data_IF_498027020977
#
_entry.id   IF_498027020977
#
_cell.length_a   1.000
_cell.length_b   1.000
_cell.length_c   1.000
_cell.angle_alpha   90.00
_cell.angle_beta   90.00
_cell.angle_gamma   90.00
#
_symmetry.space_group_name_H-M   'P 1'
#
loop_
_entity.id
_entity.type
_entity.pdbx_description
1 polymer ?
#
# COMPACT_ATOMS: atom_id res chain seq x y z
N UNK A 1 -9.80 -15.50 29.94
CA UNK A 1 -9.29 -15.60 28.84
C UNK A 1 -8.77 -14.29 28.30
N UNK A 2 -7.06 -14.08 28.70
CA UNK A 2 -6.71 -12.91 27.82
C UNK A 2 -6.48 -12.98 26.89
N UNK A 3 -7.36 -11.60 25.96
CA UNK A 3 -7.48 -11.89 24.63
C UNK A 3 -5.69 -11.49 23.82
N UNK A 4 -4.97 -12.28 22.93
CA UNK A 4 -4.35 -12.03 22.58
C UNK A 4 -4.34 -10.89 21.62
N UNK A 5 -3.70 -9.40 22.40
CA UNK A 5 -4.22 -8.50 21.49
C UNK A 5 -2.76 -8.71 20.45
N UNK A 6 -3.34 -8.79 19.19
CA UNK A 6 -2.63 -8.46 17.59
C UNK A 6 -1.76 -7.47 17.88
N UNK A 7 -0.15 -7.92 17.93
CA UNK A 7 0.33 -6.32 17.81
C UNK A 7 0.32 -5.81 16.30
N UNK A 8 0.15 -4.67 16.21
CA UNK A 8 0.65 -3.84 14.81
C UNK A 8 1.96 -3.42 14.40
N UNK A 9 2.39 -4.12 13.54
CA UNK A 9 3.54 -4.03 13.04
C UNK A 9 4.08 -2.64 12.57
N UNK A 10 3.29 -1.82 12.27
CA UNK A 10 2.84 -0.20 12.01
C UNK A 10 2.13 0.81 12.29
N UNK A 11 2.10 0.64 13.71
CA UNK A 11 1.36 1.60 14.72
C UNK A 11 -0.02 2.11 13.78
N UNK A 12 -0.70 1.82 12.80
CA UNK A 12 -1.70 2.34 12.43
C UNK A 12 -2.97 1.93 13.37
N UNK A 13 -2.86 1.38 13.67
CA UNK A 13 -4.08 0.16 14.86
C UNK A 13 -4.77 1.73 15.30
N UNK A 14 -5.69 2.28 15.72
CA UNK A 14 -6.64 3.26 16.80
C UNK A 14 -7.53 2.56 17.84
N UNK A 15 -8.18 3.20 18.32
CA UNK A 15 -9.73 3.29 19.18
C UNK A 15 -10.83 2.92 17.44
N UNK A 16 -10.67 2.92 16.47
CA UNK A 16 -11.51 3.25 15.29
C UNK A 16 -10.87 1.98 14.72
N UNK A 17 -9.78 1.97 14.50
CA UNK A 17 -9.24 0.76 13.81
C UNK A 17 -8.42 -0.12 14.26
N UNK A 18 -8.66 -1.12 14.18
CA UNK A 18 -8.11 -2.68 14.87
C UNK A 18 -7.81 -3.23 13.63
N UNK A 19 -6.26 -4.29 14.17
CA UNK A 19 -5.78 -5.26 13.37
C UNK A 19 -6.82 -6.85 13.71
N UNK A 20 -6.74 -6.72 12.36
CA UNK A 20 -7.63 -8.09 12.34
C UNK A 20 -7.03 -9.31 11.67
N UNK A 21 -5.85 -9.32 11.30
CA UNK A 21 -4.72 -10.01 10.99
C UNK A 21 -3.37 -9.56 10.54
N UNK A 22 -2.38 -10.45 11.01
CA UNK A 22 -0.94 -9.97 11.06
C UNK A 22 -0.37 -11.51 10.21
N UNK A 23 0.68 -11.62 9.04
CA UNK A 23 1.95 -12.60 8.91
C UNK A 23 3.23 -11.45 8.91
N UNK A 24 3.97 -12.57 9.87
CA UNK A 24 5.30 -12.61 9.13
C UNK A 24 6.15 -12.92 7.65
N UNK A 25 5.88 -12.69 6.65
CA UNK A 25 6.39 -13.07 5.24
C UNK A 25 8.13 -13.19 5.61
N UNK A 26 8.73 -14.27 5.17
CA UNK A 26 10.45 -13.89 4.90
C UNK A 26 11.11 -13.61 3.92
N UNK A 27 12.09 -12.74 3.30
CA UNK A 27 12.26 -12.48 1.96
C UNK A 27 13.67 -12.85 2.03
N UNK A 28 14.41 -13.48 1.19
CA UNK A 28 15.40 -13.75 1.63
C UNK A 28 16.18 -14.77 0.19
N UNK A 29 17.77 -14.15 -0.32
CA UNK A 29 18.07 -15.22 -1.41
C UNK A 29 18.97 -16.13 -1.50
N UNK A 30 19.00 -17.16 -2.07
CA UNK A 30 20.07 -18.22 -1.73
C UNK A 30 20.85 -18.27 -3.01
N UNK A 31 22.52 -18.22 -2.39
CA UNK A 31 23.63 -18.36 -3.15
C UNK A 31 23.81 -19.62 -3.40
N UNK A 32 24.06 -20.54 -4.51
CA UNK A 32 24.61 -22.31 -4.80
C UNK A 32 25.74 -21.58 -5.24
N UNK A 33 26.64 -22.55 -4.86
CA UNK A 33 27.87 -22.87 -5.53
C UNK A 33 27.51 -24.26 -6.71
N UNK A 34 27.92 -24.05 -7.73
CA UNK A 34 27.88 -26.00 -8.54
C UNK A 34 29.37 -26.29 -9.00
N UNK A 35 29.58 -27.15 -8.56
CA UNK A 35 30.72 -27.92 -8.58
C UNK A 35 31.05 -28.02 -10.81
N UNK A 36 32.09 -28.59 -11.35
CA UNK A 36 32.34 -28.47 -13.03
C UNK A 36 31.35 -29.63 -13.74
N UNK A 37 30.19 -30.75 -12.58
CA UNK A 37 29.30 -31.44 -13.30
C UNK A 37 28.14 -30.96 -12.97
N UNK A 38 28.53 -29.53 -12.47
CA UNK A 38 26.74 -29.05 -11.89
C UNK A 38 26.03 -29.16 -10.28
N UNK A 39 26.80 -30.18 -9.67
CA UNK A 39 26.06 -30.64 -8.75
C UNK A 39 26.62 -29.27 -7.23
N UNK A 40 25.37 -29.16 -6.71
CA UNK A 40 25.57 -28.05 -5.84
C UNK A 40 26.23 -28.42 -4.61
N UNK A 41 27.64 -27.86 -4.30
CA UNK A 41 28.60 -28.07 -3.59
C UNK A 41 28.50 -26.95 -2.47
N UNK A 42 28.18 -26.24 -2.32
CA UNK A 42 27.87 -25.11 -1.32
C UNK A 42 25.99 -24.45 -2.14
N UNK A 43 25.60 -23.83 -0.47
CA UNK A 43 24.66 -22.79 -0.48
C UNK A 43 24.44 -22.26 0.95
N UNK A 44 23.91 -20.94 0.65
CA UNK A 44 23.70 -20.24 1.62
C UNK A 44 22.83 -19.23 1.44
N UNK A 45 21.94 -19.15 2.13
CA UNK A 45 20.76 -18.17 2.56
C UNK A 45 21.48 -16.88 3.17
N UNK A 46 21.08 -15.69 1.92
CA UNK A 46 21.61 -14.14 2.37
C UNK A 46 20.29 -13.04 2.55
N UNK A 47 20.10 -12.45 2.69
CA UNK A 47 19.55 -11.23 3.01
C UNK A 47 17.88 -11.29 3.42
N UNK A 48 18.35 -12.69 4.27
CA UNK A 48 17.05 -13.10 5.01
C UNK A 48 16.41 -11.58 5.85
N UNK A 49 15.29 -11.05 5.50
CA UNK A 49 14.39 -9.93 6.42
C UNK A 49 12.93 -10.62 6.44
N UNK A 50 12.38 -10.14 7.55
CA UNK A 50 11.14 -10.29 7.89
C UNK A 50 10.16 -8.97 7.15
N UNK A 51 9.44 -9.55 6.31
CA UNK A 51 8.38 -9.01 5.36
C UNK A 51 6.64 -8.86 5.89
N UNK A 52 6.76 -8.12 7.25
CA UNK A 52 5.49 -8.30 7.88
C UNK A 52 4.45 -7.51 6.94
N UNK A 53 3.10 -8.18 7.10
CA UNK A 53 1.87 -7.59 6.73
C UNK A 53 0.74 -7.23 7.77
N UNK A 54 -0.25 -6.94 7.39
CA UNK A 54 -1.32 -6.27 8.39
C UNK A 54 -2.68 -6.51 7.68
N UNK A 55 -3.68 -6.95 7.87
CA UNK A 55 -4.80 -6.62 7.69
C UNK A 55 -5.80 -5.81 8.73
N UNK A 56 -6.52 -5.02 8.91
CA UNK A 56 -7.24 -3.70 9.73
C UNK A 56 -8.98 -3.40 9.09
N UNK A 57 -9.54 -3.96 10.35
CA UNK A 57 -10.91 -3.98 10.64
C UNK A 57 -11.07 -2.47 11.04
N UNK A 58 -12.56 -1.67 9.91
CA UNK A 58 -12.56 -0.72 10.42
C UNK A 58 -13.71 -0.65 11.65
N UNK A 59 -14.05 0.26 12.73
CA UNK A 59 -14.87 -0.28 13.37
C UNK A 59 -15.97 1.32 13.54
N UNK A 60 -15.74 2.04 12.84
CA UNK A 60 -16.31 3.14 12.69
C UNK A 60 -15.42 4.29 11.45
N UNK A 61 -16.89 4.94 11.29
CA UNK A 61 -16.36 6.40 10.01
C UNK A 61 -14.62 6.57 10.64
N UNK A 62 -13.74 7.14 10.42
CA UNK A 62 -12.51 7.75 10.46
C UNK A 62 -11.80 8.75 9.69
N UNK A 63 -11.09 9.82 10.09
CA UNK A 63 -10.29 10.50 9.04
C UNK A 63 -8.98 9.64 9.63
N UNK A 64 -8.29 9.84 8.85
CA UNK A 64 -7.07 9.59 8.50
C UNK A 64 -6.32 10.72 8.32
N UNK A 65 -4.76 11.10 9.22
CA UNK A 65 -4.21 12.30 8.98
C UNK A 65 -2.84 12.17 8.38
N UNK A 66 -2.34 11.15 9.22
CA UNK A 66 -1.22 11.22 9.64
C UNK A 66 -0.18 9.31 9.33
N UNK A 67 -0.84 8.98 8.25
CA UNK A 67 -0.07 7.74 7.87
C UNK A 67 1.11 8.38 6.98
N UNK A 68 2.33 7.55 7.28
CA UNK A 68 3.91 7.97 6.87
C UNK A 68 4.23 7.07 6.39
N UNK A 69 4.68 7.03 4.78
CA UNK A 69 5.17 5.74 4.40
C UNK A 69 6.70 5.85 4.47
N UNK A 70 7.63 4.66 4.22
CA UNK A 70 9.14 5.11 5.17
C UNK A 70 9.16 5.50 6.42
N UNK A 71 7.78 5.59 7.50
CA UNK A 71 7.99 5.41 8.58
C UNK A 71 8.23 4.17 9.45
N UNK A 72 9.32 4.37 10.05
CA UNK A 72 10.01 3.29 11.08
C UNK A 72 9.44 2.85 12.01
N UNK A 73 8.99 1.84 12.37
CA UNK A 73 8.32 1.22 13.71
C UNK A 73 8.72 -0.28 14.18
N UNK A 74 8.92 -0.28 15.58
CA UNK A 74 9.48 -1.78 16.25
C UNK A 74 8.58 -2.36 16.28
N UNK A 75 8.87 -4.26 15.54
CA UNK A 75 8.07 -4.96 15.63
C UNK A 75 8.35 -6.56 16.05
N UNK A 76 8.42 -6.49 17.23
CA UNK A 76 8.74 -8.32 17.20
C UNK A 76 10.38 -8.54 17.33
N UNK A 77 11.30 -7.01 18.00
CA UNK A 77 12.45 -6.46 18.39
C UNK A 77 13.08 -6.39 16.71
N UNK A 78 12.50 -6.21 15.87
CA UNK A 78 12.92 -5.82 14.42
C UNK A 78 12.67 -4.70 14.56
N UNK A 79 13.11 -3.68 13.88
CA UNK A 79 12.84 -2.10 13.09
C UNK A 79 12.59 -2.74 11.75
N UNK A 80 10.93 -2.38 11.26
CA UNK A 80 10.11 -2.74 10.07
C UNK A 80 9.76 -1.16 9.93
N UNK A 81 9.90 -0.75 8.37
CA UNK A 81 9.66 0.36 7.51
C UNK A 81 7.87 0.14 6.77
N UNK A 82 7.02 0.90 6.98
CA UNK A 82 5.70 0.49 5.95
C UNK A 82 6.27 1.24 4.44
N UNK A 83 5.83 0.28 3.85
CA UNK A 83 6.55 0.66 2.28
C UNK A 83 4.84 0.48 1.31
N UNK A 84 3.90 -0.14 1.59
CA UNK A 84 2.17 0.06 0.99
C UNK A 84 1.12 0.02 2.27
N UNK A 85 0.13 0.44 1.85
CA UNK A 85 -0.87 0.93 2.29
C UNK A 85 -2.15 0.42 1.27
N UNK A 86 -2.45 -0.16 1.59
CA UNK A 86 -3.89 -0.80 0.36
C UNK A 86 -5.08 -0.37 0.87
N UNK A 87 -6.31 0.16 -0.21
CA UNK A 87 -7.55 0.47 0.87
C UNK A 87 -8.71 -0.13 -0.39
N UNK A 88 -9.44 -1.31 -0.41
CA UNK A 88 -10.17 -1.46 -0.86
C UNK A 88 -11.92 -0.94 -0.88
N UNK A 89 -12.40 -0.81 -1.64
CA UNK A 89 -13.95 -0.39 -1.55
C UNK A 89 -14.61 -1.02 -2.36
N UNK A 90 -16.04 -1.78 -2.12
CA UNK A 90 -16.56 -2.06 -2.83
C UNK A 90 -18.53 -1.84 -2.91
N UNK A 91 -19.13 -1.77 -3.73
CA UNK A 91 -20.82 -1.19 -3.36
C UNK A 91 -21.12 -2.13 -2.32
N UNK A 92 -21.66 -1.94 -1.15
CA UNK A 92 -22.34 -2.68 0.04
C UNK A 92 -21.51 -3.35 0.35
N UNK A 93 -20.08 -3.17 0.43
CA UNK A 93 -19.09 -4.13 1.21
C UNK A 93 -18.50 -2.96 1.83
N UNK A 94 -17.74 -3.49 2.98
CA UNK A 94 -17.07 -3.10 4.33
C UNK A 94 -15.65 -2.71 3.69
N UNK A 95 -14.69 -1.44 3.34
CA UNK A 95 -13.53 -1.37 3.17
C UNK A 95 -12.54 -1.82 4.00
N UNK A 96 -11.66 -2.88 3.34
CA UNK A 96 -10.64 -3.58 3.37
C UNK A 96 -9.32 -2.90 3.77
N UNK A 97 -8.92 -2.41 4.46
CA UNK A 97 -7.30 -1.79 4.85
C UNK A 97 -6.20 -2.75 4.64
N UNK A 98 -5.19 -2.63 4.19
CA UNK A 98 -4.00 -3.97 4.31
C UNK A 98 -2.82 -2.97 4.49
N UNK A 99 -1.83 -3.48 5.12
CA UNK A 99 -0.66 -2.67 5.11
C UNK A 99 0.56 -3.66 5.03
N UNK A 100 1.79 -3.18 4.35
CA UNK A 100 2.88 -4.40 4.38
C UNK A 100 4.08 -3.38 4.24
N UNK A 101 5.06 -3.74 4.69
CA UNK A 101 6.89 -3.43 4.82
C UNK A 101 7.53 -4.35 5.20
N UNK A 102 8.86 -3.69 4.59
CA UNK A 102 10.27 -4.52 5.52
C UNK A 102 10.98 -4.49 6.12
N UNK A 103 11.91 -5.50 7.30
CA UNK A 103 12.59 -5.36 8.04
C UNK A 103 13.76 -4.37 7.54
N UNK A 104 14.41 -3.62 8.47
CA UNK A 104 15.60 -2.64 8.42
C UNK A 104 16.62 -3.76 8.81
N UNK A 105 17.46 -3.88 8.46
CA UNK A 105 18.70 -4.55 9.32
C UNK A 105 19.19 -3.51 9.76
N UNK A 106 19.46 -4.02 11.41
CA UNK A 106 19.79 -3.47 12.34
C UNK A 106 21.33 -1.99 12.14
N UNK A 107 22.36 -2.71 11.27
CA UNK A 107 23.37 -1.94 10.80
C UNK A 107 23.34 -0.97 9.64
N UNK A 108 22.38 -0.80 9.07
CA UNK A 108 21.85 0.48 8.63
C UNK A 108 21.80 1.63 9.69
N UNK A 109 22.66 2.46 9.33
CA UNK A 109 22.39 4.19 10.28
C UNK A 109 21.22 4.31 10.35
N UNK A 110 20.23 4.09 11.18
CA UNK A 110 18.98 3.72 11.93
C UNK A 110 18.04 5.00 11.20
N UNK A 111 18.35 5.78 10.11
CA UNK A 111 17.32 6.67 9.68
C UNK A 111 16.70 6.37 8.20
N UNK A 112 15.81 5.62 8.00
CA UNK A 112 15.21 5.88 6.86
C UNK A 112 15.04 7.48 6.05
N UNK A 113 16.14 7.91 5.29
CA UNK A 113 16.25 9.47 4.95
C UNK A 113 14.67 9.92 4.38
N UNK A 114 14.12 9.22 3.96
CA UNK A 114 12.90 9.98 3.25
C UNK A 114 11.91 9.39 3.99
N UNK A 115 10.42 10.34 4.11
CA UNK A 115 9.07 9.73 4.32
C UNK A 115 8.47 10.26 3.48
N UNK A 116 7.06 9.88 3.60
CA UNK A 116 6.23 10.58 2.34
C UNK A 116 4.71 10.42 3.13
N UNK A 117 4.18 11.63 3.61
CA UNK A 117 2.62 11.68 4.21
C UNK A 117 1.98 11.58 3.25
N UNK A 118 0.64 10.08 3.58
CA UNK A 118 0.11 9.93 3.03
C UNK A 118 -1.44 11.35 3.11
N UNK A 119 -1.71 11.97 1.88
CA UNK A 119 -2.92 12.71 2.10
C UNK A 119 -3.78 12.65 3.11
N UNK A 120 -4.54 13.38 3.82
CA UNK A 120 -5.46 12.62 4.55
C UNK A 120 -6.66 12.86 3.78
N UNK A 121 -7.89 11.17 4.09
CA UNK A 121 -8.45 10.67 3.99
C UNK A 121 -9.37 10.44 4.72
N UNK A 122 -10.56 9.85 4.66
CA UNK A 122 -12.07 9.26 5.73
C UNK A 122 -12.59 8.09 4.80
N UNK A 123 -12.91 7.36 5.71
CA UNK A 123 -12.98 5.71 5.14
C UNK A 123 -14.61 5.76 6.08
N UNK A 124 -15.68 5.28 5.42
CA UNK A 124 -17.16 5.21 6.14
C UNK A 124 -17.27 3.77 6.21
N UNK A 125 -17.50 3.03 7.45
CA UNK A 125 -18.27 1.77 7.59
C UNK A 125 -19.50 1.75 6.82
N UNK A 126 -19.46 1.23 5.65
CA UNK A 126 -21.35 0.45 5.27
C UNK A 126 -21.50 1.57 4.15
N UNK A 127 -20.63 2.72 3.37
CA UNK A 127 -20.81 3.47 2.48
C UNK A 127 -20.13 3.16 1.26
N UNK A 128 -20.73 2.84 0.42
CA UNK A 128 -19.85 2.90 -0.76
C UNK A 128 -18.52 4.16 -0.78
N UNK A 129 -17.54 3.74 -0.27
CA UNK A 129 -16.02 4.78 -0.43
C UNK A 129 -16.11 6.30 -1.06
N UNK A 130 -16.31 6.89 0.58
CA UNK A 130 -15.94 8.10 0.61
C UNK A 130 -15.03 8.02 0.54
N UNK A 131 -13.43 7.49 -0.06
CA UNK A 131 -12.47 7.98 -0.19
C UNK A 131 -12.11 9.50 -0.68
N UNK A 132 -12.48 10.79 -0.17
CA UNK A 132 -11.93 11.71 -0.65
C UNK A 132 -10.33 11.85 -0.69
N UNK A 133 -10.14 10.82 -1.44
CA UNK A 133 -8.42 11.54 -1.95
C UNK A 133 -8.84 12.72 -2.95
N UNK A 134 -9.93 13.01 -3.63
CA UNK A 134 -10.65 13.48 -4.33
C UNK A 134 -9.87 13.46 -5.97
N UNK A 135 -9.21 11.83 -6.06
CA UNK A 135 -8.79 11.58 -7.35
C UNK A 135 -9.35 11.71 -8.39
N UNK A 136 -10.72 11.37 -8.81
CA UNK A 136 -11.44 11.99 -10.01
C UNK A 136 -12.91 12.52 -9.88
N UNK A 137 -13.39 13.29 -10.72
CA UNK A 137 -14.91 13.13 -10.50
C UNK A 137 -15.59 12.37 -11.83
N UNK A 138 -16.56 11.69 -11.99
CA UNK A 138 -17.63 10.61 -12.57
C UNK A 138 -18.84 11.29 -12.77
N UNK A 139 -19.21 11.32 -14.05
CA UNK A 139 -20.14 11.91 -14.21
C UNK A 139 -20.43 11.04 -15.07
N UNK A 140 -22.00 11.26 -15.87
CA UNK A 140 -22.66 10.25 -17.10
C UNK A 140 -23.95 9.70 -16.34
N UNK A 141 -24.90 9.71 -16.88
CA UNK A 141 -26.32 9.39 -16.90
C UNK A 141 -26.41 7.97 -15.94
N UNK A 142 -26.61 7.35 -15.30
CA UNK A 142 -26.56 5.82 -14.86
C UNK A 142 -25.26 5.42 -14.91
N UNK A 143 -23.80 6.36 -14.76
CA UNK A 143 -22.92 5.79 -14.52
C UNK A 143 -22.63 5.68 -12.75
N UNK A 144 -22.12 4.55 -12.06
CA UNK A 144 -21.87 4.49 -10.78
C UNK A 144 -20.57 4.12 -10.57
N UNK A 145 -20.15 4.42 -9.36
CA UNK A 145 -18.75 3.68 -8.91
C UNK A 145 -19.08 2.39 -8.14
N UNK A 146 -18.59 1.00 -8.57
CA UNK A 146 -18.69 0.00 -8.47
C UNK A 146 -17.88 -0.28 -7.29
N UNK A 147 -16.68 -0.74 -7.88
CA UNK A 147 -15.47 -0.23 -6.67
C UNK A 147 -14.19 0.09 -7.06
N UNK A 148 -13.58 0.62 -5.80
CA UNK A 148 -12.29 1.16 -6.30
C UNK A 148 -11.16 0.52 -5.02
N UNK A 149 -10.12 0.41 -5.63
CA UNK A 149 -8.80 0.26 -5.07
C UNK A 149 -7.65 1.00 -4.83
N UNK A 150 -7.52 1.75 -3.65
CA UNK A 150 -6.34 2.80 -3.46
C UNK A 150 -5.27 2.44 -2.91
N UNK A 151 -4.41 2.49 -3.63
CA UNK A 151 -2.77 2.17 -3.11
C UNK A 151 -1.79 3.31 -2.63
N UNK A 152 -1.07 3.17 -1.49
CA UNK A 152 -0.19 4.27 -1.49
C UNK A 152 1.40 3.37 -1.27
N UNK A 153 2.27 3.55 -2.37
CA UNK A 153 3.08 3.13 -2.03
C UNK A 153 4.46 3.63 -2.30
N UNK A 154 5.91 3.28 -2.00
CA UNK A 154 6.73 3.49 -2.41
C UNK A 154 8.57 2.36 -2.66
N UNK A 155 8.62 3.22 -3.07
CA UNK A 155 10.25 1.62 -3.77
C UNK A 155 10.94 1.61 -2.27
N UNK A 156 11.43 0.75 -1.77
CA UNK A 156 12.16 0.59 -1.15
C UNK A 156 13.99 -0.16 -1.84
N UNK A 157 15.08 0.71 -1.57
CA UNK A 157 16.73 0.73 -1.64
C UNK A 157 17.51 0.25 0.00
N UNK A 158 18.40 -0.60 -1.00
CA UNK A 158 19.37 -0.93 0.02
C UNK A 158 20.95 -0.49 -0.49
N UNK A 159 21.55 0.09 0.09
CA UNK A 159 23.02 0.29 0.16
C UNK A 159 23.65 -0.72 0.33
N UNK A 160 24.68 -1.67 -0.28
CA UNK A 160 25.31 -2.35 0.43
C UNK A 160 26.89 -2.33 0.46
N UNK A 161 27.80 -2.73 1.12
CA UNK A 161 29.10 -2.53 0.98
C UNK A 161 29.49 -3.98 1.69
N UNK A 162 30.50 -4.55 0.95
CA UNK A 162 30.87 -6.26 1.42
C UNK A 162 29.94 -6.75 1.55
N UNK A 163 29.09 -7.24 1.24
CA UNK A 163 27.64 -8.03 1.26
C UNK A 163 26.75 -7.44 2.73
N UNK A 164 27.73 -6.41 3.53
CA UNK A 164 26.60 -5.76 4.76
C UNK A 164 25.73 -4.72 4.07
N UNK A 165 24.74 -4.26 4.45
CA UNK A 165 23.81 -3.50 4.57
C UNK A 165 24.15 -2.42 5.01
N UNK A 166 24.95 -0.77 4.84
CA UNK A 166 24.96 0.24 5.41
C UNK A 166 23.75 1.09 4.95
N UNK A 167 23.10 1.06 4.50
CA UNK A 167 22.06 2.45 4.49
C UNK A 167 21.05 1.35 3.49
N UNK A 168 19.57 2.12 3.97
CA UNK A 168 18.26 1.78 3.43
C UNK A 168 17.33 3.56 3.23
N UNK A 169 16.58 2.89 2.19
CA UNK A 169 15.64 4.69 1.89
C UNK A 169 14.46 4.22 1.29
N UNK A 170 13.48 4.70 1.56
CA UNK A 170 12.54 4.65 0.62
C UNK A 170 12.27 6.34 -0.55
N UNK A 171 11.95 5.50 -1.65
CA UNK A 171 11.79 7.09 -2.42
C UNK A 171 10.78 6.46 -3.71
N UNK A 172 9.93 7.51 -4.77
CA UNK A 172 9.72 7.30 -5.78
C UNK A 172 7.81 6.92 -5.28
N UNK A 173 7.63 7.20 -4.51
CA UNK A 173 6.10 7.45 -3.34
C UNK A 173 5.38 7.78 -4.06
N UNK A 174 3.95 6.87 -4.58
CA UNK A 174 2.58 7.47 -5.36
C UNK A 174 1.50 6.85 -4.76
N UNK A 175 0.52 7.76 -4.90
CA UNK A 175 -0.95 7.32 -4.89
C UNK A 175 -0.87 6.49 -6.35
N UNK A 176 -2.05 5.20 -6.29
CA UNK A 176 -2.88 5.14 -7.52
C UNK A 176 -4.01 4.81 -7.03
N UNK A 177 -4.65 4.62 -8.04
CA UNK A 177 -6.29 4.69 -7.76
C UNK A 177 -6.77 4.10 -8.88
N UNK A 178 -7.23 2.12 -9.10
CA UNK A 178 -8.00 1.83 -9.78
C UNK A 178 -9.55 1.84 -9.26
N UNK A 179 -10.56 2.73 -10.69
CA UNK A 179 -11.64 2.61 -10.28
C UNK A 179 -12.49 1.52 -11.01
N UNK A 180 -13.19 0.71 -10.71
CA UNK A 180 -14.42 -0.04 -11.63
C UNK A 180 -16.11 1.11 -11.49
N UNK A 181 -16.42 1.28 -12.84
CA UNK A 181 -17.54 2.20 -12.85
C UNK A 181 -18.85 1.14 -13.30
N UNK A 182 -19.69 1.16 -13.23
CA UNK A 182 -21.24 0.68 -14.07
C UNK A 182 -21.78 1.66 -14.56
N UNK A 183 -22.32 0.48 -16.11
CA UNK A 183 -22.90 1.75 -16.68
C UNK A 183 -24.28 1.20 -16.81
N UNK A 184 -25.02 1.75 -16.07
CA UNK A 184 -26.74 0.99 -16.08
C UNK A 184 -27.36 1.64 -17.65
N UNK A 185 -27.45 3.03 -18.16
CA UNK A 185 -28.24 3.43 -19.04
C UNK A 185 -27.36 3.25 -20.28
N UNK A 186 -26.55 2.31 -20.42
CA UNK A 186 -25.27 2.32 -21.64
C UNK A 186 -23.97 3.83 -22.25
N UNK A 187 -24.24 4.42 -21.53
CA UNK A 187 -23.15 5.69 -21.25
C UNK A 187 -22.45 5.22 -21.14
N UNK A 188 -21.35 5.79 -22.16
CA UNK A 188 -19.74 5.84 -21.77
C UNK A 188 -19.51 6.66 -20.28
N UNK A 189 -18.60 6.16 -19.33
CA UNK A 189 -18.59 7.20 -18.41
C UNK A 189 -17.78 8.06 -18.45
N UNK A 190 -17.92 9.49 -18.20
CA UNK A 190 -16.54 10.26 -18.06
C UNK A 190 -16.26 10.83 -16.99
N UNK A 191 -15.00 10.34 -17.09
CA UNK A 191 -14.25 10.65 -15.84
C UNK A 191 -12.73 11.48 -15.78
N UNK A 192 -12.91 12.62 -14.95
CA UNK A 192 -12.43 13.77 -15.31
C UNK A 192 -10.83 13.97 -13.75
N UNK A 193 -9.87 13.71 -14.00
CA UNK A 193 -8.84 13.44 -12.96
C UNK A 193 -8.80 15.02 -12.24
N UNK A 194 -8.70 14.68 -10.63
CA UNK A 194 -8.82 15.89 -10.22
C UNK A 194 -7.20 16.41 -9.76
N UNK A 195 -6.99 17.41 -9.38
CA UNK A 195 -5.83 18.07 -9.32
C UNK A 195 -4.72 17.53 -8.97
N UNK A 196 -3.84 17.32 -9.99
CA UNK A 196 -2.21 16.84 -9.65
C UNK A 196 -2.32 15.15 -9.89
N UNK A 197 -3.43 14.24 -10.14
CA UNK A 197 -4.03 12.88 -10.56
C UNK A 197 -3.71 13.14 -12.10
N UNK A 198 -3.39 11.86 -12.66
CA UNK A 198 -2.68 11.60 -13.99
C UNK A 198 -3.82 10.40 -14.34
N UNK A 199 -3.94 10.64 -15.47
CA UNK A 199 -4.25 8.67 -15.81
C UNK A 199 -3.10 8.23 -16.16
N UNK A 200 -3.06 7.04 -15.38
CA UNK A 200 -1.95 6.16 -15.74
C UNK A 200 -2.28 4.67 -16.89
N UNK A 201 -3.97 4.64 -17.05
CA UNK A 201 -4.20 3.11 -17.75
C UNK A 201 -5.54 4.13 -18.10
N UNK A 202 -5.77 4.28 -19.61
CA UNK A 202 -7.29 4.95 -19.72
C UNK A 202 -8.48 3.96 -19.32
N UNK A 203 -9.51 4.87 -19.70
CA UNK A 203 -11.10 4.11 -19.90
C UNK A 203 -10.75 3.01 -20.63
N UNK A 204 -11.14 2.05 -20.13
CA UNK A 204 -11.54 0.60 -21.27
C UNK A 204 -12.78 -0.19 -20.70
N UNK A 205 -13.54 -0.63 -21.57
CA UNK A 205 -14.84 -1.52 -21.13
C UNK A 205 -14.18 -2.78 -20.53
N UNK A 206 -14.49 -3.59 -19.23
CA UNK A 206 -13.74 -4.63 -18.81
C UNK A 206 -14.72 -5.76 -19.10
N UNK A 207 -15.85 -5.56 -19.20
CA UNK A 207 -17.59 -6.56 -19.42
C UNK A 207 -17.71 -6.18 -20.30
N UNK A 208 -18.06 -6.19 -21.31
CA UNK A 208 -19.08 -5.88 -22.70
C UNK A 208 -20.44 -6.69 -22.56
N UNK A 209 -20.58 -7.87 -22.98
CA UNK A 209 -21.03 -9.16 -22.42
C UNK A 209 -22.42 -9.07 -21.41
N UNK A 210 -21.71 -7.75 -20.27
CA UNK A 210 -23.20 -7.97 -19.24
C UNK A 210 -23.93 -7.14 -19.40
N UNK A 211 -25.12 -7.61 -18.73
CA UNK A 211 -26.72 -6.64 -18.76
C UNK A 211 -25.93 -4.92 -18.46
N UNK A 212 -24.83 -4.59 -18.02
CA UNK A 212 -24.71 -3.31 -17.26
C UNK A 212 -23.18 -3.36 -17.93
N UNK A 213 -22.48 -2.83 -18.73
CA UNK A 213 -21.20 -2.57 -19.19
C UNK A 213 -20.61 -2.05 -18.20
N UNK A 214 -19.76 -2.54 -17.85
CA UNK A 214 -18.69 -1.98 -17.04
C UNK A 214 -17.17 -1.54 -17.42
N UNK A 215 -17.00 -0.03 -16.83
CA UNK A 215 -15.33 0.39 -17.40
C UNK A 215 -14.20 0.80 -15.87
N UNK A 216 -13.15 0.30 -16.63
CA UNK A 216 -11.91 0.58 -15.13
C UNK A 216 -11.16 1.47 -15.73
N UNK A 217 -10.43 2.35 -14.84
CA UNK A 217 -9.49 3.10 -15.20
C UNK A 217 -8.89 3.57 -13.91
N UNK A 218 -7.49 3.70 -14.17
CA UNK A 218 -6.60 3.84 -13.37
C UNK A 218 -5.58 5.16 -13.15
N UNK A 219 -5.64 5.55 -12.52
CA UNK A 219 -5.09 7.12 -12.37
C UNK A 219 -3.78 6.96 -10.78
N UNK A 220 -2.71 7.96 -10.93
CA UNK A 220 -1.83 8.18 -10.13
C UNK A 220 -1.43 9.33 -10.13
N UNK A 221 -0.85 9.54 -8.83
CA UNK A 221 -0.39 10.79 -7.94
C UNK A 221 0.86 10.71 -6.97
N UNK A 222 2.22 11.69 -7.75
CA UNK A 222 2.90 11.10 -6.72
C UNK A 222 3.20 12.01 -5.54
N UNK A 223 3.71 11.56 -4.12
CA UNK A 223 3.55 11.89 -3.00
C UNK A 223 4.65 12.78 -2.82
N UNK A 224 4.59 14.01 -2.31
CA UNK A 224 5.52 14.82 -1.95
C UNK A 224 6.83 14.40 -0.64
N UNK A 225 7.83 14.18 -1.08
CA UNK A 225 8.88 14.16 0.03
C UNK A 225 8.56 14.88 0.89
N UNK A 226 8.65 14.33 2.28
CA UNK A 226 8.67 15.32 3.75
C UNK A 226 10.33 15.89 3.74
N UNK A 227 10.45 16.80 3.38
CA UNK A 227 11.58 17.29 3.87
C UNK A 227 11.60 18.35 5.05
N UNK A 228 11.17 18.11 5.96
CA UNK A 228 11.57 18.73 7.56
C UNK A 228 12.14 17.30 8.66
N UNK A 229 12.47 16.33 7.54
CA UNK A 229 13.61 15.72 9.31
C UNK A 229 15.33 15.27 8.77
N UNK A 230 15.62 16.75 7.68
CA UNK A 230 17.09 16.28 7.36
C UNK A 230 17.66 16.94 8.70
N UNK A 231 18.23 15.94 9.47
CA UNK A 231 18.66 16.04 10.78
C UNK A 231 19.60 16.99 11.55
N UNK A 232 19.61 17.31 12.46
CA UNK A 232 20.98 18.01 13.11
C UNK A 232 21.55 16.38 13.18
#
# INVERSE_FOLDING_TARGET
MAFLTKVDPFGISSSTLAVKSTSDGNSGSVAEATDENGTIVAQESYGNRMSPSAEYALKKETTFDEIVLGGVTTYKTKRVVLTQLTINTSAGGEPTISASGEEIEASADGTCPATYTIPEFTLGVCHHAKILFSAFSLSGTGCYLNSANYTAQCENGTAMIEGAVVAHGVYGAYLEVTAEIVATSGTVPTVTPGQGWVVSSPLAETNPDADYPTYSITLRKPITLDTSSSGT
#
